data_IF_279762992656
#
_entry.id   IF_279762992656
#
_cell.length_a   1.000
_cell.length_b   1.000
_cell.length_c   1.000
_cell.angle_alpha   90.00
_cell.angle_beta   90.00
_cell.angle_gamma   90.00
#
_symmetry.space_group_name_H-M   'P 1'
#
loop_
_entity.id
_entity.type
_entity.pdbx_description
1 polymer ?
#
# COMPACT_ATOMS: atom_id res chain seq x y z
N UNK A 1 35.20 8.36 12.33
CA UNK A 1 34.76 8.84 10.89
C UNK A 1 34.25 7.99 9.86
N UNK A 2 33.61 8.61 9.27
CA UNK A 2 32.66 7.98 8.16
C UNK A 2 33.99 7.52 6.81
N UNK A 3 33.36 6.63 6.72
CA UNK A 3 33.79 6.30 5.01
C UNK A 3 33.39 6.75 3.84
N UNK A 4 33.40 7.59 3.52
CA UNK A 4 32.63 8.61 2.40
C UNK A 4 32.61 8.00 0.78
N UNK A 5 34.08 7.06 0.60
CA UNK A 5 33.79 6.74 -0.65
C UNK A 5 33.18 5.01 -0.70
N UNK A 6 32.51 4.62 0.49
CA UNK A 6 31.52 3.59 0.22
C UNK A 6 30.49 3.72 0.24
N UNK A 7 30.08 3.66 -1.03
CA UNK A 7 28.43 3.68 -0.75
C UNK A 7 27.81 2.36 -0.64
N UNK A 8 26.27 2.84 0.42
CA UNK A 8 25.68 1.74 1.43
C UNK A 8 23.83 2.20 0.54
N UNK A 9 23.27 1.56 0.89
CA UNK A 9 21.47 1.34 0.87
C UNK A 9 21.32 2.92 1.83
N UNK A 10 20.30 3.49 2.06
CA UNK A 10 20.29 4.33 3.01
C UNK A 10 18.34 4.83 3.29
N UNK A 11 17.91 4.01 2.78
CA UNK A 11 16.46 4.00 2.81
C UNK A 11 15.59 3.41 1.82
N UNK A 12 14.39 3.20 1.94
CA UNK A 12 13.53 2.66 0.87
C UNK A 12 12.43 3.75 0.83
N UNK A 13 12.44 3.70 -0.85
CA UNK A 13 11.92 4.53 -1.71
C UNK A 13 10.54 4.53 -2.32
N UNK A 14 10.56 3.18 -2.66
CA UNK A 14 9.05 2.37 -2.66
C UNK A 14 8.85 0.97 -2.95
N UNK A 15 7.90 1.03 -2.80
CA UNK A 15 7.54 -0.95 -2.56
C UNK A 15 6.94 -1.17 -3.56
N UNK A 16 6.85 -2.12 -4.49
CA UNK A 16 5.96 -2.39 -5.63
C UNK A 16 4.78 -2.94 -5.58
N UNK A 17 3.61 -3.16 -6.24
CA UNK A 17 2.06 -4.33 -6.01
C UNK A 17 2.28 -4.06 -7.38
N UNK A 18 2.17 -5.23 -7.99
CA UNK A 18 2.01 -5.95 -9.16
C UNK A 18 0.68 -5.97 -9.51
N UNK A 19 0.26 -4.85 -10.52
CA UNK A 19 -1.36 -4.80 -10.68
C UNK A 19 -1.64 -5.63 -12.47
N UNK A 20 -2.29 -5.99 -12.74
CA UNK A 20 -2.71 -6.15 -13.89
C UNK A 20 -3.76 -5.17 -14.78
N UNK A 21 -4.49 -4.32 -14.59
CA UNK A 21 -5.15 -3.59 -14.56
C UNK A 21 -4.61 -1.87 -14.11
N UNK A 22 -3.26 -0.63 -14.29
CA UNK A 22 -3.31 0.17 -13.98
C UNK A 22 -4.28 1.58 -13.67
N UNK A 23 -5.27 1.66 -14.27
CA UNK A 23 -6.11 2.34 -14.41
C UNK A 23 -7.18 2.07 -13.15
N UNK A 24 -7.51 0.47 -13.00
CA UNK A 24 -8.33 0.14 -11.98
C UNK A 24 -8.12 0.14 -11.01
N UNK A 25 -6.42 -0.19 -10.80
CA UNK A 25 -5.77 0.18 -9.70
C UNK A 25 -5.61 1.35 -9.33
N UNK A 26 -5.33 2.43 -9.82
CA UNK A 26 -5.27 3.59 -9.72
C UNK A 26 -6.21 4.41 -8.81
N UNK A 27 -7.46 3.94 -9.71
CA UNK A 27 -8.55 3.90 -9.09
C UNK A 27 -9.04 3.86 -7.50
N UNK A 28 -8.87 2.58 -7.43
CA UNK A 28 -8.91 2.10 -6.11
C UNK A 28 -8.22 2.37 -4.86
N UNK A 29 -6.90 2.92 -5.14
CA UNK A 29 -5.61 3.53 -4.22
C UNK A 29 -6.25 4.91 -3.75
N UNK A 30 -6.47 5.41 -5.25
CA UNK A 30 -7.08 7.16 -5.12
C UNK A 30 -7.91 7.39 -4.05
N UNK A 31 -9.18 6.12 -4.50
CA UNK A 31 -10.84 7.08 -4.18
C UNK A 31 -10.89 6.05 -3.00
N UNK A 32 -10.85 4.75 -2.91
CA UNK A 32 -11.42 3.72 -2.30
C UNK A 32 -10.39 4.17 -0.56
N UNK A 33 -8.65 3.98 -0.77
CA UNK A 33 -8.16 4.26 -0.09
C UNK A 33 -7.48 5.78 0.27
N UNK A 34 -8.01 6.80 -0.43
CA UNK A 34 -7.26 8.13 -0.13
C UNK A 34 -5.98 8.31 -0.32
N UNK A 35 -4.81 7.36 -0.85
CA UNK A 35 -4.16 7.83 -1.48
C UNK A 35 -3.70 9.19 -2.55
N UNK A 36 -2.68 9.43 -2.46
CA UNK A 36 -1.91 10.89 -3.34
C UNK A 36 -1.67 10.20 -4.53
N UNK A 37 -1.65 10.54 -5.76
CA UNK A 37 -0.89 10.16 -7.13
C UNK A 37 0.14 11.24 -7.04
N UNK A 38 1.18 10.59 -6.78
CA UNK A 38 2.52 11.30 -6.76
C UNK A 38 3.22 11.83 -8.46
N UNK A 39 3.31 10.24 -9.29
CA UNK A 39 3.51 10.30 -10.06
C UNK A 39 2.80 9.39 -11.16
N UNK A 40 2.45 9.60 -12.34
CA UNK A 40 1.67 8.87 -13.13
C UNK A 40 2.48 8.97 -14.56
N UNK A 41 3.38 8.35 -15.50
CA UNK A 41 3.92 8.52 -16.71
C UNK A 41 4.19 7.42 -17.45
N UNK A 42 4.11 7.43 -18.51
CA UNK A 42 4.30 6.12 -19.10
C UNK A 42 5.51 5.71 -19.55
N UNK A 43 6.04 4.10 -19.33
CA UNK A 43 7.58 3.90 -19.16
C UNK A 43 7.53 2.39 -20.63
N UNK A 44 8.04 2.92 -21.87
CA UNK A 44 7.75 2.12 -22.51
C UNK A 44 8.40 0.44 -22.46
N UNK A 45 9.54 0.71 -21.49
CA UNK A 45 10.91 0.01 -20.64
C UNK A 45 9.66 -1.24 -20.21
N UNK A 46 9.20 -0.69 -19.40
CA UNK A 46 7.89 -1.78 -18.38
C UNK A 46 7.07 -2.06 -19.05
N UNK A 47 6.85 -1.98 -20.12
CA UNK A 47 5.34 -2.48 -20.81
C UNK A 47 4.00 -1.65 -20.05
N UNK A 48 4.67 -0.26 -19.31
CA UNK A 48 3.08 0.31 -18.73
C UNK A 48 3.44 1.33 -18.38
N UNK A 49 2.82 1.75 -17.31
CA UNK A 49 2.72 3.06 -16.85
C UNK A 49 3.83 3.22 -15.33
N UNK A 50 4.65 3.78 -14.95
CA UNK A 50 5.33 3.89 -13.88
C UNK A 50 4.24 5.18 -12.61
N UNK A 51 3.62 4.57 -11.53
CA UNK A 51 2.47 5.26 -10.84
C UNK A 51 2.92 4.89 -9.87
N UNK A 52 3.39 5.91 -8.87
CA UNK A 52 3.70 5.68 -7.61
C UNK A 52 2.54 7.10 -6.57
N UNK A 53 2.53 6.44 -5.49
CA UNK A 53 1.28 6.92 -4.55
C UNK A 53 1.44 6.45 -3.26
N UNK A 54 0.85 7.75 -2.12
CA UNK A 54 1.63 7.63 -1.27
C UNK A 54 0.23 7.60 -0.12
N UNK A 55 0.10 7.27 1.04
CA UNK A 55 -0.74 7.18 1.82
C UNK A 55 -0.50 8.73 2.07
N UNK A 56 -0.92 10.19 2.69
CA UNK A 56 -0.89 11.41 2.67
C UNK A 56 0.06 11.47 4.23
N UNK A 57 1.10 12.33 4.12
CA UNK A 57 2.12 12.33 4.59
C UNK A 57 3.22 11.10 4.95
N UNK A 58 3.31 10.22 3.92
CA UNK A 58 4.11 8.90 3.99
C UNK A 58 5.47 8.92 3.65
N UNK A 59 6.64 8.81 4.11
CA UNK A 59 7.52 8.89 3.22
C UNK A 59 7.84 8.04 2.43
N UNK A 60 7.06 6.66 2.56
CA UNK A 60 7.30 5.44 1.63
C UNK A 60 6.41 5.84 0.93
N UNK A 61 6.64 5.54 -0.96
CA UNK A 61 5.11 5.65 -1.52
C UNK A 61 5.17 3.80 -1.80
N UNK A 62 4.17 3.66 -2.73
CA UNK A 62 4.09 2.07 -3.13
C UNK A 62 3.89 2.89 -4.86
N UNK A 63 4.18 1.58 -5.47
CA UNK A 63 4.85 2.12 -6.90
C UNK A 63 3.54 0.58 -7.65
N UNK A 64 2.02 1.34 -8.32
CA UNK A 64 1.49 0.11 -8.91
C UNK A 64 1.73 -0.20 -10.51
N UNK A 65 2.73 -1.47 -10.11
CA UNK A 65 3.49 -1.51 -11.63
C UNK A 65 2.61 -2.98 -12.35
N UNK A 66 2.82 -2.53 -13.80
CA UNK A 66 2.07 -3.52 -14.96
C UNK A 66 2.64 -5.08 -14.66
N UNK A 67 1.89 -5.85 -14.12
CA UNK A 67 2.38 -7.67 -14.10
C UNK A 67 1.42 -7.96 -15.01
N UNK A 68 2.51 -8.73 -15.47
CA UNK A 68 1.86 -10.26 -16.28
C UNK A 68 0.77 -10.69 -15.70
N UNK A 69 -0.26 -11.75 -15.82
CA UNK A 69 -1.33 -12.19 -15.33
C UNK A 69 -1.15 -13.20 -14.35
N UNK A 70 -0.14 -13.72 -14.47
CA UNK A 70 0.61 -14.62 -13.62
C UNK A 70 1.28 -14.31 -12.15
N UNK A 71 1.58 -13.04 -12.25
CA UNK A 71 1.96 -12.37 -11.45
C UNK A 71 1.24 -11.56 -10.12
N UNK A 72 0.45 -10.98 -11.17
CA UNK A 72 -0.80 -10.02 -9.64
C UNK A 72 -1.25 -11.26 -8.83
N UNK A 73 -2.05 -10.78 -7.48
CA UNK A 73 -2.66 -11.44 -6.71
C UNK A 73 -1.59 -12.02 -5.30
N UNK A 74 -0.78 -10.93 -4.79
CA UNK A 74 0.35 -11.65 -4.17
C UNK A 74 0.24 -11.27 -2.86
N UNK A 75 0.62 -12.13 -1.84
CA UNK A 75 0.45 -11.69 -0.90
C UNK A 75 1.79 -10.31 -0.39
N UNK A 76 1.32 -9.33 -0.42
CA UNK A 76 2.64 -7.83 -0.39
C UNK A 76 3.41 -8.37 1.00
N UNK A 77 3.05 -8.55 1.96
CA UNK A 77 3.23 -8.56 3.33
C UNK A 77 3.59 -6.56 3.49
N UNK A 78 3.46 -5.95 3.02
CA UNK A 78 2.70 -4.77 3.35
C UNK A 78 1.91 -4.05 4.05
N UNK A 79 2.73 -3.45 5.13
CA UNK A 79 1.46 -3.29 6.09
C UNK A 79 1.59 -1.72 6.92
N UNK A 80 0.05 -1.67 6.51
CA UNK A 80 -0.08 0.06 6.53
C UNK A 80 -0.52 0.24 7.76
N UNK A 81 -0.37 2.13 8.14
CA UNK A 81 -0.78 2.33 9.59
C UNK A 81 -1.93 3.00 9.38
N UNK A 82 -2.93 3.21 10.34
CA UNK A 82 -4.16 3.89 10.79
C UNK A 82 -3.90 3.74 12.55
N UNK A 83 -4.89 4.81 12.30
CA UNK A 83 -4.99 5.33 14.20
C UNK A 83 -5.94 4.85 14.61
N UNK A 84 -7.25 4.42 13.90
CA UNK A 84 -8.15 3.39 14.08
C UNK A 84 -8.44 2.24 13.26
N UNK A 85 -8.07 1.26 13.62
CA UNK A 85 -8.61 0.11 12.81
C UNK A 85 -9.94 -0.27 12.67
N UNK A 86 -10.66 -0.32 13.91
CA UNK A 86 -12.36 -0.50 13.72
C UNK A 86 -12.89 0.51 12.79
N UNK A 87 -12.83 1.71 12.95
CA UNK A 87 -13.16 2.67 12.09
C UNK A 87 -13.01 2.51 10.55
N UNK A 88 -11.63 2.01 10.25
CA UNK A 88 -11.32 2.30 9.14
C UNK A 88 -11.63 0.68 8.07
N UNK A 89 -11.59 -0.57 9.15
CA UNK A 89 -12.19 -1.80 8.37
C UNK A 89 -13.44 -1.87 8.26
N UNK A 90 -14.70 -1.19 9.05
CA UNK A 90 -15.99 -0.76 8.83
C UNK A 90 -16.42 0.37 7.54
N UNK A 91 -15.72 1.29 7.20
CA UNK A 91 -15.31 1.94 6.10
C UNK A 91 -15.12 1.11 4.68
N UNK A 92 -13.99 0.50 4.81
CA UNK A 92 -13.78 -0.45 3.49
C UNK A 92 -14.44 -1.21 3.39
N UNK A 93 -15.12 -2.44 4.54
CA UNK A 93 -16.24 -3.11 4.27
C UNK A 93 -17.56 -2.57 3.58
N UNK A 94 -17.75 -1.40 4.43
CA UNK A 94 -18.83 -0.50 3.88
C UNK A 94 -18.59 -0.20 1.86
N UNK A 95 -17.70 0.36 1.53
CA UNK A 95 -17.23 0.63 0.66
C UNK A 95 -17.23 -0.75 -0.53
N UNK A 96 -17.25 -1.87 -0.19
CA UNK A 96 -17.40 -3.05 -0.97
C UNK A 96 -15.90 -3.71 -1.11
N UNK A 97 -15.17 -3.45 -0.14
CA UNK A 97 -13.88 -3.72 -0.21
C UNK A 97 -13.91 -5.36 0.51
N UNK A 98 -12.93 -6.46 0.03
CA UNK A 98 -13.04 -7.25 0.56
C UNK A 98 -11.84 -7.47 1.73
N UNK A 99 -12.52 -7.61 3.15
CA UNK A 99 -11.48 -7.13 4.43
C UNK A 99 -11.47 -8.40 5.23
N UNK A 100 -10.84 -8.86 5.93
CA UNK A 100 -10.96 -9.72 6.57
C UNK A 100 -11.62 -9.51 8.19
N UNK A 101 -11.44 -10.47 8.82
CA UNK A 101 -11.54 -10.28 10.13
C UNK A 101 -10.92 -9.33 10.97
N UNK A 102 -12.22 -8.47 11.57
CA UNK A 102 -10.93 -7.20 12.53
C UNK A 102 -10.39 -8.14 14.24
N UNK A 103 -8.70 -8.41 14.08
CA UNK A 103 -8.40 -8.61 14.72
C UNK A 103 -7.88 -8.07 16.18
N UNK A 104 -8.00 -8.36 17.51
CA UNK A 104 -8.51 -8.06 18.46
C UNK A 104 -8.19 -8.76 19.58
N UNK A 105 -6.84 -8.88 19.77
CA UNK A 105 -6.20 -10.20 20.31
C UNK A 105 -5.76 -9.33 21.89
N UNK A 106 -5.69 -9.92 23.10
CA UNK A 106 -4.97 -9.22 24.18
C UNK A 106 -3.15 -8.82 23.54
N UNK A 107 -2.78 -7.48 24.07
CA UNK A 107 -1.47 -7.45 24.17
C UNK A 107 -1.26 -7.11 22.60
N UNK A 108 -1.91 -7.01 21.47
CA UNK A 108 -1.56 -6.87 20.11
C UNK A 108 -2.65 -5.84 19.89
N UNK A 109 -1.83 -4.59 18.93
CA UNK A 109 -3.01 -3.89 18.05
C UNK A 109 -3.87 -4.65 17.39
N UNK A 110 -5.07 -3.57 16.88
CA UNK A 110 -6.46 -4.27 16.36
C UNK A 110 -5.65 -4.22 14.66
N UNK A 111 -5.59 -5.26 14.10
CA UNK A 111 -5.60 -4.77 13.08
C UNK A 111 -5.92 -5.52 12.05
N UNK A 112 -5.89 -5.76 10.73
CA UNK A 112 -7.27 -6.68 9.74
C UNK A 112 -6.22 -6.63 8.17
N UNK A 113 -6.72 -7.80 7.45
CA UNK A 113 -5.83 -7.76 5.87
C UNK A 113 -7.27 -7.27 5.34
N UNK A 114 -6.83 -6.64 3.88
CA UNK A 114 -7.97 -6.92 2.63
C UNK A 114 -6.97 -6.97 1.46
N UNK A 115 -7.88 -6.83 0.49
CA UNK A 115 -6.87 -6.97 -0.83
C UNK A 115 -8.06 -5.98 -1.68
N UNK A 116 -7.01 -6.06 -2.63
CA UNK A 116 -7.22 -4.79 -3.68
C UNK A 116 -7.64 -5.24 -4.67
N UNK A 117 -8.19 -4.61 -6.07
CA UNK A 117 -8.65 -5.06 -7.31
C UNK A 117 -8.40 -6.68 -7.59
N UNK A 118 -7.00 -6.62 -7.74
CA UNK A 118 -5.73 -7.64 -8.33
C UNK A 118 -6.33 -8.90 -7.59
N UNK A 119 -6.65 -8.81 -6.05
CA UNK A 119 -6.63 -10.03 -4.77
C UNK A 119 -4.88 -9.41 -4.51
N UNK A 120 -4.21 -8.83 -4.44
CA UNK A 120 -3.25 -8.57 -3.61
C UNK A 120 -3.78 -8.34 -2.06
N UNK A 121 -2.92 -9.19 -1.34
CA UNK A 121 -3.36 -8.94 0.12
C UNK A 121 -2.47 -7.66 0.44
N UNK A 122 -3.06 -6.77 1.46
CA UNK A 122 -2.28 -6.01 2.22
C UNK A 122 -2.96 -5.79 3.94
N UNK A 123 -1.90 -5.28 4.23
CA UNK A 123 -2.36 -5.09 5.79
C UNK A 123 -2.30 -4.06 6.60
N UNK A 124 -2.86 -3.95 7.60
CA UNK A 124 -3.46 -2.75 8.54
C UNK A 124 -2.94 -3.29 9.97
N UNK A 125 -2.40 -2.23 10.60
CA UNK A 125 -1.67 -2.43 11.99
C UNK A 125 -2.52 -0.86 12.58
N UNK A 126 -2.95 -0.98 13.67
CA UNK A 126 -3.51 0.26 14.68
C UNK A 126 -2.00 0.82 15.37
N UNK A 127 -1.83 1.88 14.57
CA UNK A 127 -0.56 2.92 15.58
C UNK A 127 -1.30 4.18 15.83
N UNK A 128 -1.81 4.30 16.72
CA UNK A 128 -2.43 5.65 17.28
C UNK A 128 -1.46 6.95 16.92
N UNK A 129 -1.75 7.99 16.44
CA UNK A 129 -0.61 8.99 16.05
C UNK A 129 -0.03 9.58 17.84
N UNK A 130 1.14 9.92 17.85
CA UNK A 130 1.85 10.64 18.74
C UNK A 130 1.17 11.60 18.75
N UNK A 131 0.92 11.91 20.23
CA UNK A 131 0.39 13.52 21.12
C UNK A 131 1.45 14.05 21.64
N UNK A 132 2.28 15.36 21.09
CA UNK A 132 3.18 15.98 21.21
C UNK A 132 3.31 16.94 22.46
#
# INVERSE_FOLDING_TARGET
>A
MTDQTRAHINGVRTVGIPVRDQDRALEFYAETLGFEKLMDAPVEQLGGRWIEMSPPGSAITIALTHAREDVAGVDTRIRFTTDDAAALHSQLSASGVDVDELLLWDGIPPMFDFRDPDGNVLYVSEVPSQQV
#
